data_IF_432485035732
#
_entry.id   IF_432485035732
#
_cell.length_a   1.000
_cell.length_b   1.000
_cell.length_c   1.000
_cell.angle_alpha   90.00
_cell.angle_beta   90.00
_cell.angle_gamma   90.00
#
_symmetry.space_group_name_H-M   'P 1'
#
loop_
_entity.id
_entity.type
_entity.pdbx_description
1 polymer ?
#
# COMPACT_ATOMS: atom_id res chain seq x y z
N UNK A 1 14.48 2.66 -13.46
CA UNK A 1 15.35 2.01 -12.45
C UNK A 1 14.78 0.43 -11.92
N UNK A 2 15.58 -0.82 -11.53
CA UNK A 2 15.26 -1.55 -11.27
C UNK A 2 15.51 -2.00 -9.62
N UNK A 3 15.08 -2.31 -8.67
CA UNK A 3 14.89 -2.65 -8.06
C UNK A 3 14.83 -4.85 -6.96
N UNK A 4 15.77 -5.07 -6.69
CA UNK A 4 15.81 -6.20 -6.58
C UNK A 4 15.25 -6.37 -5.03
N UNK A 5 14.23 -7.48 -5.20
CA UNK A 5 13.60 -7.51 -3.63
C UNK A 5 13.66 -8.78 -3.34
N UNK A 6 14.30 -9.39 -2.74
CA UNK A 6 14.42 -11.36 -2.53
C UNK A 6 13.80 -12.00 -3.99
N UNK A 7 13.20 -12.61 -4.05
CA UNK A 7 12.70 -13.35 -5.05
C UNK A 7 11.85 -12.63 -6.53
N UNK A 8 11.84 -11.42 -6.19
CA UNK A 8 11.15 -10.66 -7.32
C UNK A 8 12.02 -9.10 -7.46
N UNK A 9 11.64 -8.90 -9.12
CA UNK A 9 12.02 -7.05 -9.22
C UNK A 9 11.26 -6.02 -9.09
N UNK A 10 11.23 -4.86 -8.91
CA UNK A 10 10.61 -3.72 -9.33
C UNK A 10 11.17 -2.91 -9.97
N UNK A 11 10.23 -2.36 -11.57
CA UNK A 11 10.76 -1.82 -12.40
C UNK A 11 10.05 -0.63 -12.23
N UNK A 12 10.91 0.72 -11.91
CA UNK A 12 10.18 1.69 -11.88
C UNK A 12 10.83 2.44 -13.19
N UNK A 13 9.63 2.86 -14.20
CA UNK A 13 9.92 3.50 -15.39
C UNK A 13 9.12 4.31 -15.98
N UNK A 14 9.31 6.19 -16.56
CA UNK A 14 8.18 6.35 -17.38
C UNK A 14 8.00 5.58 -18.59
N UNK A 15 6.42 5.69 -19.05
CA UNK A 15 6.02 4.76 -20.12
C UNK A 15 6.33 2.99 -19.92
N UNK A 16 6.84 2.69 -18.65
CA UNK A 16 6.34 1.16 -18.25
C UNK A 16 5.47 0.28 -19.11
N UNK A 17 4.35 1.17 -18.76
CA UNK A 17 3.03 0.74 -19.28
C UNK A 17 3.32 -0.03 -20.65
N UNK A 18 3.81 0.98 -21.43
CA UNK A 18 3.96 0.65 -23.16
C UNK A 18 5.02 -0.35 -23.21
N UNK A 19 5.89 -0.45 -22.35
CA UNK A 19 7.12 -1.98 -22.40
C UNK A 19 6.12 -2.82 -21.96
N UNK A 20 5.00 -2.97 -21.29
CA UNK A 20 4.55 -3.84 -20.56
C UNK A 20 4.51 -5.30 -21.10
N UNK A 21 4.47 -5.72 -22.51
CA UNK A 21 4.67 -6.68 -23.23
C UNK A 21 6.35 -7.53 -23.11
N UNK A 22 7.24 -6.45 -22.85
CA UNK A 22 8.27 -6.84 -22.78
C UNK A 22 9.23 -7.72 -21.73
N UNK A 23 8.33 -6.69 -20.66
CA UNK A 23 8.52 -7.12 -19.76
C UNK A 23 7.67 -8.06 -18.68
N UNK A 24 6.74 -8.34 -19.53
CA UNK A 24 5.97 -9.78 -19.24
C UNK A 24 7.39 -10.94 -19.82
N UNK A 25 7.23 -10.90 -20.91
CA UNK A 25 8.44 -11.52 -21.72
C UNK A 25 9.27 -12.28 -20.60
N UNK A 26 9.87 -11.88 -20.09
CA UNK A 26 11.02 -11.83 -19.10
C UNK A 26 10.96 -13.07 -18.02
N UNK A 27 9.19 -12.79 -17.62
CA UNK A 27 8.90 -13.73 -16.46
C UNK A 27 7.73 -14.60 -16.75
N UNK A 28 7.71 -14.70 -17.74
CA UNK A 28 6.19 -15.73 -18.45
C UNK A 28 6.21 -16.12 -19.95
N UNK A 29 6.53 -17.11 -20.08
CA UNK A 29 6.81 -17.82 -21.45
C UNK A 29 5.47 -18.03 -22.65
N UNK A 30 4.51 -18.12 -21.57
CA UNK A 30 3.17 -18.75 -22.29
C UNK A 30 2.54 -17.48 -22.93
N UNK A 31 1.58 -17.45 -23.68
CA UNK A 31 0.72 -16.32 -24.43
C UNK A 31 -0.29 -16.38 -23.59
N UNK A 32 -1.18 -16.75 -22.30
CA UNK A 32 -2.24 -16.60 -21.90
C UNK A 32 -1.98 -15.13 -20.71
N UNK A 33 -2.76 -14.07 -20.94
CA UNK A 33 -2.78 -13.56 -19.85
C UNK A 33 -4.33 -13.03 -19.13
N UNK A 34 -4.54 -12.84 -17.88
CA UNK A 34 -5.66 -12.64 -17.27
C UNK A 34 -5.47 -11.53 -16.46
N UNK A 35 -5.68 -9.83 -16.72
CA UNK A 35 -5.86 -8.92 -16.00
C UNK A 35 -7.39 -8.63 -15.06
N UNK A 36 -6.89 -8.91 -14.03
CA UNK A 36 -7.74 -8.16 -13.11
C UNK A 36 -8.00 -6.70 -12.71
N UNK A 37 -8.63 -6.19 -12.95
CA UNK A 37 -8.85 -4.65 -12.58
C UNK A 37 -10.16 -3.91 -12.43
N UNK A 38 -10.38 -2.68 -11.91
CA UNK A 38 -11.53 -2.11 -11.41
C UNK A 38 -12.00 -1.10 -12.97
N UNK A 39 -13.38 -0.91 -12.95
CA UNK A 39 -14.57 -0.57 -13.92
C UNK A 39 -13.70 0.95 -14.25
N UNK A 40 -13.07 1.84 -13.18
CA UNK A 40 -12.64 2.85 -13.80
C UNK A 40 -11.80 2.79 -14.67
N UNK A 41 -10.79 1.88 -14.54
CA UNK A 41 -9.63 1.61 -15.16
C UNK A 41 -9.74 0.94 -15.79
N UNK A 42 -10.67 0.09 -16.03
CA UNK A 42 -11.25 -0.54 -17.66
C UNK A 42 -11.34 0.30 -18.51
N UNK A 43 -12.43 1.17 -18.51
CA UNK A 43 -13.00 2.28 -19.05
C UNK A 43 -11.90 3.18 -19.47
N UNK A 44 -10.75 3.82 -18.54
CA UNK A 44 -9.33 4.05 -19.28
C UNK A 44 -8.09 3.39 -20.36
N UNK A 45 -8.23 2.12 -19.73
CA UNK A 45 -7.05 1.62 -20.48
C UNK A 45 -7.52 0.29 -21.20
N UNK A 46 -8.67 -0.24 -21.45
CA UNK A 46 -9.08 -1.27 -21.34
C UNK A 46 -8.53 -1.65 -23.34
N UNK A 47 -8.47 -0.41 -24.40
CA UNK A 47 -8.02 -0.90 -25.18
C UNK A 47 -6.59 -0.66 -25.66
N UNK A 48 -6.01 0.21 -24.47
CA UNK A 48 -4.55 0.02 -24.42
C UNK A 48 -3.82 -1.14 -24.07
N UNK A 49 -4.00 -1.89 -22.98
CA UNK A 49 -3.79 -3.02 -22.77
C UNK A 49 -4.08 -3.92 -23.44
N UNK A 50 -4.82 -4.14 -24.48
CA UNK A 50 -5.04 -5.16 -25.39
C UNK A 50 -4.25 -4.77 -26.80
N UNK A 51 -3.95 -3.61 -27.32
CA UNK A 51 -2.90 -2.87 -27.90
C UNK A 51 -1.63 -3.60 -27.95
N UNK A 52 -0.95 -2.97 -26.42
CA UNK A 52 0.22 -3.60 -26.11
C UNK A 52 0.29 -4.69 -25.86
N UNK A 53 -0.66 -5.28 -25.01
CA UNK A 53 -0.29 -6.61 -25.13
C UNK A 53 -1.21 -8.04 -26.77
N UNK A 54 -0.90 -7.52 -27.67
CA UNK A 54 -1.75 -7.97 -28.82
C UNK A 54 -0.89 -9.34 -28.83
N UNK A 55 0.33 -9.72 -28.56
CA UNK A 55 1.14 -11.19 -28.78
C UNK A 55 0.60 -12.41 -27.99
N UNK A 56 -0.67 -11.63 -26.50
CA UNK A 56 -1.26 -12.81 -26.19
C UNK A 56 -2.50 -12.52 -26.23
N UNK A 57 -3.31 -13.79 -25.71
CA UNK A 57 -4.63 -13.82 -25.56
C UNK A 57 -5.10 -13.47 -24.34
N UNK A 58 -5.82 -11.76 -24.03
CA UNK A 58 -5.91 -11.38 -23.33
C UNK A 58 -7.23 -11.78 -22.77
N UNK A 59 -7.86 -11.70 -20.95
CA UNK A 59 -8.85 -11.95 -20.74
C UNK A 59 -8.88 -10.86 -19.42
N UNK A 60 -9.72 -9.82 -19.49
CA UNK A 60 -10.23 -9.39 -18.18
C UNK A 60 -10.61 -9.64 -17.21
N UNK A 61 -11.19 -9.75 -15.80
CA UNK A 61 -11.90 -9.64 -14.71
C UNK A 61 -12.01 -8.79 -14.07
N UNK A 62 -13.12 -7.53 -13.84
CA UNK A 62 -13.29 -6.18 -13.95
C UNK A 62 -14.69 -6.42 -12.36
N UNK A 63 -13.55 -5.45 -11.43
CA UNK A 63 -14.65 -5.46 -10.15
C UNK A 63 -15.29 -4.09 -10.21
N UNK A 64 -15.89 -3.52 -9.30
CA UNK A 64 -16.03 -2.27 -8.70
C UNK A 64 -15.53 -1.79 -7.85
N UNK A 65 -15.08 -0.32 -8.14
CA UNK A 65 -13.91 0.55 -7.19
C UNK A 65 -14.28 0.46 -6.47
N UNK A 66 -13.26 0.66 -5.54
CA UNK A 66 -13.34 1.11 -3.98
C UNK A 66 -12.95 0.38 -2.78
N UNK A 67 -13.00 0.07 -1.51
CA UNK A 67 -12.76 -0.56 -0.91
C UNK A 67 -13.54 -1.70 -0.16
N UNK A 68 -15.07 -1.63 -0.42
CA UNK A 68 -16.10 -2.98 -0.68
C UNK A 68 -15.85 -3.78 -1.58
N UNK A 69 -14.94 -3.48 -2.51
CA UNK A 69 -14.87 -5.03 -3.18
C UNK A 69 -13.48 -5.54 -3.06
N UNK A 70 -12.75 -5.14 -1.79
CA UNK A 70 -12.25 -5.97 -1.17
C UNK A 70 -12.79 -6.90 -0.02
N UNK A 71 -13.75 -8.15 -0.88
CA UNK A 71 -14.67 -8.80 0.13
C UNK A 71 -14.85 -10.26 -0.34
N UNK A 72 -15.17 -11.45 0.48
CA UNK A 72 -15.15 -12.53 -0.19
C UNK A 72 -15.88 -12.50 -1.02
N UNK A 73 -17.42 -11.61 -1.62
CA UNK A 73 -17.99 -12.31 -2.00
C UNK A 73 -17.27 -12.02 -3.45
N UNK A 74 -16.43 -10.83 -3.68
CA UNK A 74 -15.76 -10.36 -4.91
C UNK A 74 -14.71 -11.52 -5.05
N UNK A 75 -13.98 -12.01 -4.10
CA UNK A 75 -13.12 -13.07 -4.22
C UNK A 75 -13.14 -14.25 -5.16
N UNK A 76 -15.11 -14.90 -4.88
CA UNK A 76 -14.96 -15.53 -5.18
C UNK A 76 -15.95 -15.83 -6.08
N UNK A 77 -16.75 -14.34 -6.79
CA UNK A 77 -16.59 -13.91 -8.24
C UNK A 77 -15.57 -14.10 -9.19
N UNK A 78 -14.72 -13.21 -8.27
CA UNK A 78 -13.50 -13.04 -9.40
C UNK A 78 -13.02 -14.59 -9.75
N UNK A 79 -12.59 -15.36 -8.88
CA UNK A 79 -12.08 -16.52 -8.92
C UNK A 79 -13.20 -17.47 -9.72
N UNK A 80 -14.08 -17.50 -9.83
CA UNK A 80 -15.56 -18.34 -10.59
C UNK A 80 -14.93 -17.81 -11.95
N UNK A 81 -15.28 -16.93 -12.55
CA UNK A 81 -14.64 -15.64 -13.42
C UNK A 81 -13.52 -16.07 -14.30
N UNK A 82 -12.21 -16.29 -13.71
CA UNK A 82 -11.61 -16.50 -14.40
C UNK A 82 -11.29 -18.25 -14.70
N UNK A 83 -11.94 -18.98 -13.88
CA UNK A 83 -11.98 -20.77 -13.75
C UNK A 83 -12.73 -20.76 -15.56
N UNK A 84 -13.98 -20.10 -15.23
CA UNK A 84 -15.00 -19.84 -16.69
C UNK A 84 -13.83 -19.77 -18.21
N UNK A 85 -13.54 -18.38 -17.58
CA UNK A 85 -12.80 -18.05 -18.84
C UNK A 85 -11.29 -18.76 -19.33
N UNK A 86 -11.41 -20.19 -18.46
CA UNK A 86 -10.60 -20.94 -18.61
C UNK A 86 -8.84 -20.84 -18.51
N UNK A 87 -8.43 -20.02 -17.64
CA UNK A 87 -7.22 -19.71 -16.26
C UNK A 87 -7.11 -21.37 -16.28
N UNK A 88 -5.69 -21.47 -15.90
CA UNK A 88 -4.70 -22.71 -15.47
C UNK A 88 -4.07 -22.09 -14.63
N UNK A 89 -3.54 -23.44 -13.80
CA UNK A 89 -2.11 -22.64 -12.95
C UNK A 89 -0.90 -22.15 -13.38
N UNK A 90 -0.43 -22.60 -14.63
CA UNK A 90 0.55 -21.77 -15.04
C UNK A 90 0.21 -20.80 -15.79
N UNK A 91 -1.22 -19.99 -15.88
CA UNK A 91 -1.62 -18.40 -16.39
C UNK A 91 -1.11 -17.38 -15.51
N UNK A 92 -0.74 -16.63 -15.81
CA UNK A 92 -0.33 -15.45 -15.48
C UNK A 92 -1.62 -14.38 -14.81
N UNK A 93 -1.57 -14.33 -13.58
CA UNK A 93 -2.65 -13.17 -13.27
C UNK A 93 -2.10 -11.54 -13.54
N UNK A 94 -2.21 -10.85 -13.61
CA UNK A 94 -1.91 -9.25 -13.99
C UNK A 94 -2.91 -8.65 -13.33
N UNK A 95 -2.62 -7.95 -11.89
CA UNK A 95 -2.94 -6.70 -10.88
C UNK A 95 -3.01 -5.38 -11.12
N UNK A 96 -3.83 -5.00 -12.24
CA UNK A 96 -3.98 -3.44 -12.73
C UNK A 96 -4.76 -2.55 -12.07
N UNK A 97 -3.98 -1.94 -11.02
CA UNK A 97 -5.08 -1.36 -10.40
C UNK A 97 -4.00 -1.15 -9.03
N UNK A 98 -5.14 -0.11 -8.06
CA UNK A 98 -4.86 0.42 -6.79
C UNK A 98 -4.63 -1.00 -6.08
N UNK A 99 -4.28 -0.32 -4.50
CA UNK A 99 -4.48 -1.59 -3.72
C UNK A 99 -5.39 -2.65 -3.24
N UNK A 100 -6.60 -1.94 -3.28
CA UNK A 100 -7.76 -3.15 -3.31
C UNK A 100 -7.29 -3.99 -4.55
N UNK A 101 -7.70 -3.32 -6.01
CA UNK A 101 -7.20 -4.53 -6.92
C UNK A 101 -5.64 -5.23 -6.32
N UNK A 102 -5.02 -4.77 -5.94
CA UNK A 102 -3.56 -5.45 -5.80
C UNK A 102 -3.68 -6.84 -5.21
N UNK A 103 -4.00 -6.63 -4.01
CA UNK A 103 -4.62 -7.27 -2.42
C UNK A 103 -5.55 -8.25 -2.53
N UNK A 104 -6.72 -8.18 -3.37
CA UNK A 104 -7.37 -8.88 -4.08
C UNK A 104 -6.76 -10.29 -4.73
N UNK A 105 -5.74 -9.62 -6.10
CA UNK A 105 -5.54 -10.48 -6.99
C UNK A 105 -4.43 -11.35 -6.13
N UNK A 106 -3.51 -10.34 -5.65
CA UNK A 106 -2.87 -11.31 -4.90
C UNK A 106 -3.23 -12.36 -4.22
N UNK A 107 -4.20 -11.88 -3.78
CA UNK A 107 -4.81 -13.28 -2.40
C UNK A 107 -4.91 -14.28 -3.45
N UNK A 108 -6.21 -13.88 -4.88
CA UNK A 108 -6.35 -14.81 -5.53
C UNK A 108 -5.11 -15.80 -5.80
N UNK A 109 -4.73 -14.90 -6.35
CA UNK A 109 -2.67 -15.59 -6.65
C UNK A 109 -2.04 -16.63 -5.59
N UNK A 110 -2.26 -15.99 -4.23
CA UNK A 110 -1.98 -17.15 -3.19
C UNK A 110 -3.29 -18.07 -2.93
N UNK A 111 -3.61 -18.36 -3.19
CA UNK A 111 -4.95 -19.22 -2.98
C UNK A 111 -5.43 -19.82 -4.03
N UNK A 112 -5.86 -19.55 -5.43
CA UNK A 112 -6.32 -20.28 -6.64
C UNK A 112 -5.40 -21.11 -6.98
N UNK A 113 -5.89 -22.44 -6.90
CA UNK A 113 -4.96 -23.76 -7.20
C UNK A 113 -3.76 -24.08 -6.37
N UNK A 114 -3.68 -23.46 -5.28
CA UNK A 114 -2.60 -23.55 -4.38
C UNK A 114 -1.78 -22.82 -4.52
N UNK A 115 -1.73 -21.48 -5.81
CA UNK A 115 -1.00 -20.90 -5.59
C UNK A 115 -0.18 -20.81 -7.43
N UNK A 116 -0.85 -19.35 -7.66
CA UNK A 116 -0.20 -19.31 -9.75
C UNK A 116 0.78 -17.94 -9.21
N UNK A 117 1.18 -18.00 -10.63
CA UNK A 117 2.18 -16.61 -11.05
C UNK A 117 0.88 -15.17 -10.74
N UNK A 118 1.84 -14.29 -10.51
CA UNK A 118 1.24 -12.78 -10.95
C UNK A 118 2.09 -12.01 -10.99
N UNK A 119 1.94 -10.99 -11.16
CA UNK A 119 2.20 -9.46 -11.19
C UNK A 119 1.28 -8.66 -11.03
N UNK A 120 2.16 -7.21 -10.29
CA UNK A 120 1.62 -5.98 -10.20
C UNK A 120 2.06 -5.16 -10.89
N UNK A 121 0.98 -4.21 -11.29
CA UNK A 121 0.88 -2.74 -11.97
C UNK A 121 0.35 -1.94 -10.94
N UNK A 122 0.94 -1.30 -10.10
CA UNK A 122 0.43 -0.36 -9.49
C UNK A 122 -0.34 0.81 -10.52
N UNK A 123 -1.25 1.17 -10.06
CA UNK A 123 -1.81 2.70 -10.58
C UNK A 123 -2.14 3.52 -10.02
N UNK A 124 -2.13 3.62 -8.17
CA UNK A 124 -2.57 4.70 -7.46
C UNK A 124 -0.39 5.01 -7.12
N UNK A 125 -0.41 6.13 -6.19
CA UNK A 125 0.76 6.41 -5.54
C UNK A 125 0.51 5.27 -4.27
N UNK A 126 -0.11 5.46 -3.22
CA UNK A 126 -0.42 4.02 -2.58
C UNK A 126 -0.19 3.08 -2.56
N UNK A 127 -0.67 2.42 -4.21
CA UNK A 127 -0.24 0.93 -4.01
C UNK A 127 1.68 0.96 -4.81
N UNK A 128 2.09 2.10 -5.28
CA UNK A 128 3.35 2.06 -6.20
C UNK A 128 4.05 1.94 -4.84
N UNK A 129 4.25 3.12 -4.13
CA UNK A 129 5.28 3.25 -2.55
C UNK A 129 4.52 2.17 -1.53
N UNK A 130 3.86 1.54 -1.53
CA UNK A 130 3.18 0.84 -0.47
C UNK A 130 2.91 -0.65 -0.74
N UNK A 131 1.26 -0.74 -1.33
CA UNK A 131 0.92 -1.93 -0.74
C UNK A 131 0.96 -3.13 -2.12
N UNK A 132 1.88 -2.11 -3.46
CA UNK A 132 2.24 -3.51 -3.98
C UNK A 132 3.39 -4.09 -3.72
N UNK A 133 4.12 -3.82 -2.70
CA UNK A 133 5.65 -4.41 -1.98
C UNK A 133 5.42 -5.26 -0.91
N UNK A 134 6.00 -6.51 -0.59
CA UNK A 134 6.54 -6.91 0.45
C UNK A 134 5.39 -8.41 0.61
N UNK A 135 4.30 -8.56 -0.36
CA UNK A 135 3.60 -9.70 -0.66
C UNK A 135 2.43 -9.98 0.42
N UNK A 136 2.03 -9.31 0.99
CA UNK A 136 0.98 -9.04 2.11
C UNK A 136 0.06 -9.06 0.86
N UNK A 137 -0.99 -10.13 1.20
CA UNK A 137 -2.08 -9.54 0.30
C UNK A 137 -3.56 -9.99 0.91
N UNK A 138 -4.41 -10.17 0.72
CA UNK A 138 -5.76 -10.30 1.88
C UNK A 138 -7.04 -9.51 0.91
N UNK A 139 -8.28 -9.84 1.87
CA UNK A 139 -9.26 -9.14 1.54
C UNK A 139 -9.97 -8.95 3.06
N UNK A 140 -11.11 -8.21 2.85
CA UNK A 140 -11.42 -7.89 4.28
C UNK A 140 -12.87 -8.91 4.60
N UNK A 141 -13.56 -8.68 6.10
CA UNK A 141 -14.25 -9.53 6.90
C UNK A 141 -14.89 -8.59 7.69
N UNK A 142 -16.28 -8.62 7.93
CA UNK A 142 -17.15 -7.97 8.37
C UNK A 142 -16.12 -7.44 10.06
N UNK A 143 -15.63 -7.88 10.52
CA UNK A 143 -15.27 -8.03 11.58
C UNK A 143 -13.99 -6.95 11.64
N UNK A 144 -13.21 -6.93 10.17
CA UNK A 144 -12.40 -5.61 9.87
C UNK A 144 -11.35 -5.92 8.47
N UNK A 145 -10.75 -5.08 8.36
CA UNK A 145 -9.60 -5.09 7.10
C UNK A 145 -8.44 -5.88 7.48
N UNK A 146 -8.45 -6.66 6.43
CA UNK A 146 -7.22 -7.38 5.58
C UNK A 146 -6.94 -8.65 6.78
N UNK A 147 -8.27 -8.94 7.20
CA UNK A 147 -7.99 -10.09 8.54
C UNK A 147 -7.78 -11.91 7.53
N UNK A 148 -8.68 -11.65 6.54
CA UNK A 148 -8.16 -12.64 5.64
C UNK A 148 -6.83 -12.71 4.72
N UNK A 149 -5.90 -13.32 4.59
CA UNK A 149 -4.57 -12.94 3.49
C UNK A 149 -3.95 -13.94 3.75
N UNK A 150 -3.08 -13.56 2.82
CA UNK A 150 -1.54 -14.59 2.64
C UNK A 150 -0.68 -13.75 2.02
N UNK A 151 0.28 -14.76 2.43
CA UNK A 151 1.83 -13.68 1.92
C UNK A 151 2.36 -14.23 0.74
N UNK A 152 1.94 -13.41 -0.32
CA UNK A 152 2.37 -13.85 -2.02
C UNK A 152 2.95 -12.96 -2.44
N UNK A 153 4.33 -13.44 -3.06
CA UNK A 153 5.42 -12.43 -3.76
C UNK A 153 5.02 -12.54 -5.25
N UNK A 154 5.04 -10.94 -6.06
CA UNK A 154 4.66 -11.14 -7.16
C UNK A 154 5.81 -11.72 -8.07
N UNK A 155 5.86 -12.37 -9.28
CA UNK A 155 7.29 -12.18 -10.04
C UNK A 155 7.82 -10.96 -10.43
N UNK A 156 7.28 -10.00 -10.64
CA UNK A 156 7.69 -8.70 -10.72
C UNK A 156 6.50 -7.49 -10.15
N UNK A 157 6.69 -6.51 -9.79
CA UNK A 157 6.19 -5.05 -9.97
C UNK A 157 6.26 -4.15 -10.87
N UNK A 158 6.03 -3.60 -11.80
CA UNK A 158 5.67 -2.75 -12.88
C UNK A 158 5.30 -1.26 -12.29
N UNK A 159 6.04 -0.40 -12.20
CA UNK A 159 5.74 0.98 -11.38
C UNK A 159 6.14 2.06 -12.64
N UNK A 160 4.51 2.51 -13.27
CA UNK A 160 4.71 3.64 -14.35
C UNK A 160 4.64 4.99 -13.98
N UNK A 161 5.14 5.99 -12.82
CA UNK A 161 4.82 7.40 -12.19
C UNK A 161 3.66 8.05 -13.43
N UNK A 162 3.50 8.09 -14.84
CA UNK A 162 2.52 8.05 -15.91
C UNK A 162 1.29 7.83 -15.40
N UNK A 163 1.06 6.37 -14.77
CA UNK A 163 -0.06 6.32 -14.24
C UNK A 163 -1.04 7.38 -13.34
N UNK A 164 -0.28 8.07 -12.61
CA UNK A 164 -0.78 9.07 -11.45
C UNK A 164 -1.46 10.19 -12.47
N UNK A 165 -0.77 10.45 -13.94
CA UNK A 165 -1.92 11.26 -14.38
C UNK A 165 -3.47 11.41 -14.40
N UNK A 166 -3.37 10.13 -14.67
CA UNK A 166 -5.29 9.68 -14.50
C UNK A 166 -5.74 9.41 -13.06
N UNK A 167 -4.85 9.37 -12.23
CA UNK A 167 -5.06 9.43 -10.71
C UNK A 167 -6.35 10.53 -10.20
N UNK A 168 -7.51 10.38 -9.66
CA UNK A 168 -8.12 11.27 -8.90
C UNK A 168 -6.82 11.78 -7.70
N UNK A 169 -7.30 13.33 -7.71
CA UNK A 169 -6.14 14.18 -6.64
C UNK A 169 -6.66 14.02 -5.24
N UNK A 170 -7.92 13.24 -5.13
CA UNK A 170 -7.81 12.59 -3.38
C UNK A 170 -7.28 11.37 -3.34
N UNK A 171 -7.27 10.73 -4.03
CA UNK A 171 -6.08 9.26 -3.97
C UNK A 171 -5.40 9.48 -3.90
N UNK A 172 -3.96 10.23 -5.18
CA UNK A 172 -2.88 10.98 -4.61
C UNK A 172 -2.92 11.44 -3.79
N UNK A 173 -3.25 12.26 -2.65
CA UNK A 173 -2.86 12.72 -1.70
C UNK A 173 -2.62 11.46 -0.58
N UNK A 174 -3.92 10.54 -0.65
CA UNK A 174 -3.94 9.57 0.24
C UNK A 174 -2.41 8.75 0.19
N UNK A 175 -1.42 8.38 -1.25
CA UNK A 175 -0.55 8.02 -1.46
C UNK A 175 0.43 8.70 -1.14
N UNK A 176 0.51 10.16 -0.79
CA UNK A 176 1.14 11.19 -0.23
C UNK A 176 1.55 10.80 1.51
N UNK A 177 0.96 10.88 2.03
CA UNK A 177 0.39 10.63 3.34
C UNK A 177 1.62 9.31 3.76
N UNK A 178 1.99 8.28 2.77
CA UNK A 178 2.62 6.93 2.84
C UNK A 178 4.54 7.48 2.69
N UNK A 179 3.96 8.49 1.29
CA UNK A 179 5.29 9.04 1.39
C UNK A 179 6.11 10.00 2.33
N UNK A 180 5.49 10.88 2.63
CA UNK A 180 5.82 11.35 4.11
C UNK A 180 6.74 10.35 5.23
N UNK A 181 5.34 9.46 5.91
CA UNK A 181 5.64 8.44 6.27
C UNK A 181 7.23 7.51 5.83
N UNK A 182 7.65 7.44 4.96
CA UNK A 182 8.30 6.86 4.88
C UNK A 182 9.68 7.48 4.79
N UNK A 183 9.68 8.89 4.33
CA UNK A 183 10.20 9.82 4.98
C UNK A 183 10.98 10.40 6.16
N UNK A 184 9.54 9.90 7.06
CA UNK A 184 9.96 10.31 8.91
C UNK A 184 10.85 8.70 9.31
N UNK A 185 10.41 7.75 8.68
CA UNK A 185 10.95 6.37 9.40
C UNK A 185 12.51 5.94 8.74
N UNK A 186 12.69 6.60 7.50
CA UNK A 186 13.65 5.72 6.85
C UNK A 186 14.87 7.05 5.79
N UNK A 187 13.82 8.17 5.64
CA UNK A 187 14.54 9.05 4.33
C UNK A 187 14.71 10.46 4.73
N UNK A 188 15.93 11.12 5.71
CA UNK A 188 15.70 12.63 6.21
C UNK A 188 15.86 13.40 4.98
N UNK A 189 16.53 13.29 3.65
CA UNK A 189 16.01 13.87 2.36
C UNK A 189 15.13 13.78 1.92
N UNK A 190 14.36 13.01 1.37
CA UNK A 190 12.92 12.95 1.45
C UNK A 190 12.17 13.81 2.15
N UNK A 191 11.88 13.76 3.53
CA UNK A 191 11.50 14.49 4.36
C UNK A 191 11.60 15.87 4.30
N UNK A 192 12.75 16.22 4.16
CA UNK A 192 13.03 17.58 4.08
C UNK A 192 13.14 17.92 2.39
N UNK A 193 12.66 17.23 1.14
CA UNK A 193 12.18 17.88 0.35
C UNK A 193 10.74 18.08 0.11
N UNK A 194 9.85 17.29 0.85
CA UNK A 194 7.86 17.11 0.83
C UNK A 194 8.05 18.68 2.31
N UNK A 195 9.07 19.13 2.88
CA UNK A 195 8.69 20.34 3.65
C UNK A 195 8.39 21.60 2.32
N UNK A 196 8.86 21.62 1.37
CA UNK A 196 9.27 22.70 0.26
C UNK A 196 8.27 22.78 -0.81
N UNK A 197 8.22 21.44 -1.23
CA UNK A 197 7.65 20.85 -2.56
C UNK A 197 6.08 19.99 -2.52
N UNK A 198 5.08 20.60 -3.25
CA UNK A 198 4.28 20.23 -3.22
C UNK A 198 3.88 18.59 -4.47
N UNK A 199 4.69 18.59 -5.08
CA UNK A 199 4.42 17.39 -6.03
C UNK A 199 5.47 16.62 -6.23
N UNK A 200 5.41 15.09 -6.50
CA UNK A 200 6.60 14.56 -6.47
C UNK A 200 6.99 14.29 -7.67
N UNK A 201 8.27 14.23 -7.71
CA UNK A 201 8.94 13.22 -8.98
C UNK A 201 9.18 12.04 -9.01
N UNK A 202 9.65 11.37 -10.13
CA UNK A 202 10.06 9.52 -9.91
C UNK A 202 11.19 8.96 -8.38
N UNK A 203 11.92 10.14 -8.49
CA UNK A 203 12.84 10.31 -7.51
C UNK A 203 12.40 9.80 -6.23
N UNK A 204 11.76 11.01 -5.65
CA UNK A 204 10.54 10.50 -4.45
C UNK A 204 9.92 9.75 -4.61
N UNK A 205 9.20 9.31 -5.26
CA UNK A 205 8.58 7.50 -5.56
C UNK A 205 9.75 6.57 -5.18
N UNK A 206 11.03 6.78 -6.21
CA UNK A 206 11.40 5.59 -5.78
C UNK A 206 12.41 5.73 -4.14
N UNK A 207 12.87 6.67 -4.14
CA UNK A 207 13.30 7.10 -2.22
C UNK A 207 12.32 6.65 -1.58
N UNK A 208 11.06 6.54 -2.09
CA UNK A 208 9.99 5.69 -1.13
C UNK A 208 9.89 4.38 -0.85
N UNK A 209 10.05 3.85 -2.14
CA UNK A 209 9.92 2.46 -2.89
C UNK A 209 11.31 1.86 -1.92
N UNK A 210 12.44 2.10 -1.92
CA UNK A 210 13.78 1.92 -1.58
C UNK A 210 13.77 2.12 0.35
N UNK A 211 12.71 3.15 0.57
CA UNK A 211 12.78 2.44 2.55
C UNK A 211 11.84 1.57 2.47
N UNK A 212 10.84 1.36 2.13
CA UNK A 212 10.02 0.27 2.19
C UNK A 212 10.65 -1.00 2.03
N UNK A 213 11.51 -1.53 0.54
CA UNK A 213 12.00 -2.37 0.26
C UNK A 213 13.34 -2.61 1.42
N UNK A 214 14.27 -1.84 1.59
CA UNK A 214 14.91 -2.08 2.50
C UNK A 214 14.41 -2.59 4.24
N UNK A 215 13.43 -2.22 4.30
CA UNK A 215 12.67 -2.93 5.19
C UNK A 215 12.35 -4.09 5.50
N UNK A 216 11.41 -4.78 4.16
CA UNK A 216 11.12 -5.77 3.99
C UNK A 216 12.12 -6.64 3.56
N UNK A 217 12.92 -6.57 3.16
CA UNK A 217 14.04 -7.42 3.15
C UNK A 217 14.89 -7.92 4.20
N UNK A 218 14.99 -6.93 5.44
CA UNK A 218 15.57 -7.38 6.68
C UNK A 218 14.27 -8.35 7.38
N UNK A 219 12.75 -8.16 7.11
CA UNK A 219 12.03 -9.09 7.82
C UNK A 219 10.51 -9.35 7.17
N UNK A 220 10.83 -10.01 5.99
CA UNK A 220 9.61 -10.22 5.50
C UNK A 220 8.21 -10.84 5.82
N UNK A 221 8.28 -11.13 7.03
CA UNK A 221 7.13 -11.98 7.35
C UNK A 221 7.06 -10.87 8.80
N UNK A 222 7.02 -9.71 8.73
CA UNK A 222 6.50 -8.48 9.77
C UNK A 222 6.84 -9.62 11.38
N UNK A 223 7.91 -10.13 11.51
CA UNK A 223 8.01 -10.33 12.83
C UNK A 223 8.71 -9.40 13.65
N UNK A 224 9.41 -8.35 13.51
CA UNK A 224 10.52 -7.84 13.96
C UNK A 224 10.13 -6.46 13.35
N UNK A 225 11.31 -5.91 12.72
CA UNK A 225 12.12 -4.23 11.92
C UNK A 225 10.61 -4.03 11.21
N UNK A 226 9.84 -5.10 10.33
CA UNK A 226 9.22 -4.71 9.11
C UNK A 226 7.90 -3.52 10.22
N UNK A 227 7.46 -4.12 11.21
CA UNK A 227 6.84 -3.18 12.18
C UNK A 227 6.65 -1.81 12.34
N UNK A 228 8.17 -1.34 11.76
CA UNK A 228 8.51 0.19 11.40
C UNK A 228 7.61 1.06 10.43
N UNK A 229 7.43 -0.22 9.31
CA UNK A 229 6.11 0.38 8.76
C UNK A 229 4.97 0.92 9.41
N UNK A 230 4.42 0.60 10.14
CA UNK A 230 3.25 0.51 11.25
C UNK A 230 3.50 2.22 11.85
N UNK A 231 4.44 2.91 11.43
CA UNK A 231 4.61 4.70 12.22
C UNK A 231 3.26 5.21 11.70
N UNK A 232 1.87 5.86 12.87
CA UNK A 232 0.78 5.72 12.66
C UNK A 232 -0.21 5.34 12.83
N UNK A 233 0.07 4.21 12.10
CA UNK A 233 -1.16 3.07 11.59
C UNK A 233 -1.78 2.32 13.18
N UNK A 234 -1.31 2.39 14.08
CA UNK A 234 -2.24 2.35 15.46
C UNK A 234 -2.85 2.87 15.70
N UNK A 235 -2.91 4.51 15.94
CA UNK A 235 -3.62 5.38 16.05
C UNK A 235 -4.44 5.34 14.30
N UNK A 236 -3.98 5.62 13.29
CA UNK A 236 -5.03 5.59 12.37
C UNK A 236 -5.87 4.66 11.81
N UNK A 237 -5.99 3.49 12.30
CA UNK A 237 -6.62 1.97 11.81
C UNK A 237 -7.85 2.36 13.38
N UNK A 238 -7.36 2.74 14.36
CA UNK A 238 -8.59 3.09 15.23
C UNK A 238 -9.36 4.99 14.51
N UNK A 239 -8.57 5.65 13.91
CA UNK A 239 -9.88 6.34 13.34
C UNK A 239 -10.71 5.95 12.41
N UNK A 240 -9.70 4.96 11.41
CA UNK A 240 -10.76 4.25 9.98
C UNK A 240 -12.51 3.87 11.12
N UNK A 241 -11.61 2.82 12.05
CA UNK A 241 -12.52 2.68 12.62
C UNK A 241 -13.93 3.41 13.20
N UNK A 242 -13.12 4.07 13.91
CA UNK A 242 -14.21 5.08 14.21
C UNK A 242 -14.97 5.78 13.38
N UNK A 243 -14.59 6.30 12.27
CA UNK A 243 -15.42 6.81 11.76
C UNK A 243 -15.76 5.80 10.16
N UNK A 244 -16.15 4.90 10.86
CA UNK A 244 -16.88 3.25 9.70
C UNK A 244 -15.93 3.44 8.52
N UNK A 245 -14.79 3.51 8.25
CA UNK A 245 -13.95 3.53 7.21
C UNK A 245 -14.51 4.78 5.89
N UNK A 246 -15.31 5.69 6.70
CA UNK A 246 -15.88 6.22 5.53
C UNK A 246 -14.49 7.47 5.48
N UNK A 247 -13.06 7.49 6.55
CA UNK A 247 -12.31 8.37 6.20
C UNK A 247 -10.94 7.52 5.34
N UNK A 248 -10.64 8.62 4.30
CA UNK A 248 -9.23 7.86 3.78
C UNK A 248 -8.28 7.16 4.02
N UNK A 249 -7.60 6.21 3.94
CA UNK A 249 -6.37 5.98 5.15
C UNK A 249 -5.11 6.54 5.21
N UNK A 250 -4.92 7.31 4.06
CA UNK A 250 -3.62 8.39 4.33
C UNK A 250 -4.02 9.48 5.41
N UNK A 251 -5.73 9.86 5.15
CA UNK A 251 -5.95 10.90 6.26
C UNK A 251 -5.68 10.54 7.51
N UNK A 252 -6.26 9.08 7.66
CA UNK A 252 -6.09 8.77 8.98
C UNK A 252 -4.90 7.98 9.47
N UNK A 253 -3.79 7.52 8.68
CA UNK A 253 -3.05 7.65 9.46
C UNK A 253 -1.63 8.88 9.95
N UNK A 254 -2.24 9.95 8.74
CA UNK A 254 -1.82 11.22 9.46
C UNK A 254 -2.04 11.99 10.29
N UNK A 255 -3.15 11.74 10.43
CA UNK A 255 -3.53 11.96 12.18
C UNK A 255 -2.97 11.39 13.14
N UNK A 256 -2.61 9.92 13.00
CA UNK A 256 -1.93 9.04 13.44
C UNK A 256 -0.76 9.20 13.72
N UNK A 257 0.36 9.67 12.67
CA UNK A 257 1.54 9.94 13.22
C UNK A 257 1.31 11.14 13.58
N UNK A 258 0.77 12.01 13.36
CA UNK A 258 0.74 13.32 14.84
C UNK A 258 0.71 12.91 16.32
N UNK A 259 -0.67 11.61 16.55
CA UNK A 259 -0.81 11.27 18.15
C UNK A 259 0.53 10.85 18.58
N UNK A 260 1.05 9.90 17.45
CA UNK A 260 2.10 9.20 17.97
C UNK A 260 3.51 9.88 18.26
N UNK A 261 3.64 11.38 17.81
CA UNK A 261 4.57 12.31 17.87
C UNK A 261 4.41 12.80 18.89
N UNK A 262 3.13 13.47 19.32
CA UNK A 262 2.65 14.28 20.56
C UNK A 262 3.15 12.82 21.90
N UNK A 263 2.72 11.59 22.30
CA UNK A 263 2.96 10.87 22.86
C UNK A 263 4.51 10.71 23.14
N UNK A 264 5.27 10.82 21.86
CA UNK A 264 6.61 10.51 22.18
C UNK A 264 7.20 11.71 22.78
N UNK A 265 7.18 12.19 22.21
CA UNK A 265 7.26 14.17 22.85
C UNK A 265 7.05 13.94 24.76
N UNK A 266 5.60 13.82 24.91
CA UNK A 266 4.97 13.66 26.30
C UNK A 266 6.00 12.57 27.36
N UNK A 267 6.45 11.47 26.29
CA UNK A 267 7.05 10.27 26.89
C UNK A 267 8.78 10.99 27.01
N UNK A 268 8.96 11.86 26.39
CA UNK A 268 10.49 12.21 26.40
C UNK A 268 11.40 11.32 25.05
N UNK A 269 10.97 10.39 24.12
CA UNK A 269 11.32 9.77 23.25
C UNK A 269 11.31 10.19 21.96
N UNK A 270 10.58 11.42 21.39
CA UNK A 270 10.52 11.96 20.97
C UNK A 270 11.19 13.35 20.89
N UNK A 271 11.78 13.81 19.99
CA UNK A 271 12.59 15.28 19.87
C UNK A 271 11.53 16.07 20.06
N UNK A 272 11.54 16.66 21.08
CA UNK A 272 10.75 18.17 21.17
C UNK A 272 10.57 19.06 20.10
N UNK A 273 9.43 19.54 19.67
CA UNK A 273 9.24 20.31 18.31
C UNK A 273 8.90 19.40 16.68
N UNK A 274 9.33 18.02 16.88
CA UNK A 274 8.96 17.41 15.82
C UNK A 274 7.33 17.23 15.88
N UNK A 275 6.30 17.16 16.33
CA UNK A 275 4.83 17.37 16.26
C UNK A 275 4.95 18.61 15.52
N UNK A 276 5.45 19.70 15.67
CA UNK A 276 4.40 21.28 14.99
C UNK A 276 5.18 20.76 13.51
N UNK A 277 6.64 20.47 13.69
CA UNK A 277 7.19 20.38 11.97
C UNK A 277 6.37 19.68 11.44
N UNK A 278 6.33 18.51 11.98
CA UNK A 278 5.04 17.79 11.06
C UNK A 278 3.88 17.32 10.56
N UNK A 279 3.49 18.65 11.79
CA UNK A 279 1.60 19.15 11.70
C UNK A 279 1.82 20.21 10.44
N UNK A 280 2.99 20.84 10.53
CA UNK A 280 2.95 22.24 9.07
C UNK A 280 3.43 21.10 7.61
N UNK A 281 4.05 20.34 7.84
CA UNK A 281 4.08 19.30 6.56
C UNK A 281 2.75 18.76 6.04
N UNK A 282 2.09 18.39 7.47
CA UNK A 282 1.14 17.60 6.75
C UNK A 282 -0.88 18.47 6.55
N UNK A 283 -0.46 19.37 7.14
CA UNK A 283 -1.42 20.73 6.45
C UNK A 283 -1.19 21.20 4.80
N UNK A 284 0.48 21.46 4.92
CA UNK A 284 0.64 21.85 3.44
C UNK A 284 0.21 20.89 2.70
N UNK A 285 0.21 19.17 2.74
CA UNK A 285 -0.04 18.50 1.95
C UNK A 285 -1.85 18.64 2.00
N UNK A 286 -2.21 18.98 2.85
CA UNK A 286 -3.61 18.63 3.30
C UNK A 286 -4.65 17.50 3.54
N UNK A 287 -3.22 17.04 4.48
CA UNK A 287 -3.52 15.64 4.99
C UNK A 287 -4.26 15.54 6.21
N UNK A 288 -3.97 16.70 7.00
CA UNK A 288 -4.92 16.97 8.13
C UNK A 288 -5.37 18.24 8.26
N UNK A 289 -6.14 18.71 8.92
CA UNK A 289 -7.31 19.86 9.08
C UNK A 289 -7.05 20.53 10.96
N UNK A 290 -7.31 21.73 10.80
CA UNK A 290 -7.76 21.75 12.29
C UNK A 290 -9.04 22.58 12.58
N UNK A 291 -9.92 22.43 13.50
CA UNK A 291 -9.40 21.69 14.85
C UNK A 291 -8.45 19.91 14.96
N UNK A 292 -7.29 19.68 14.81
CA UNK A 292 -7.17 18.11 15.05
C UNK A 292 -7.85 17.19 15.78
N UNK A 293 -8.12 15.99 15.35
CA UNK A 293 -8.42 15.11 15.92
C UNK A 293 -7.79 14.25 17.26
N UNK A 294 -8.95 14.54 18.26
CA UNK A 294 -8.36 14.33 19.61
C UNK A 294 -8.02 12.86 19.97
N UNK A 295 -7.79 12.23 20.39
CA UNK A 295 -7.49 11.00 21.08
C UNK A 295 -8.13 10.18 21.94
N UNK A 296 -9.20 10.82 22.59
CA UNK A 296 -10.04 10.39 23.49
C UNK A 296 -11.16 10.23 22.60
N UNK A 297 -11.47 10.37 21.74
CA UNK A 297 -12.93 9.90 20.67
C UNK A 297 -12.50 8.52 20.59
N UNK A 298 -11.19 7.99 20.18
CA UNK A 298 -10.72 6.50 19.65
C UNK A 298 -10.01 6.04 20.39
N UNK A 299 -9.25 5.99 21.46
CA UNK A 299 -8.43 5.45 22.04
C UNK A 299 -8.79 3.91 22.61
N UNK A 300 -10.12 4.12 22.97
CA UNK A 300 -11.17 3.17 23.51
C UNK A 300 -11.28 1.67 22.64
N UNK A 301 -11.06 2.19 21.21
CA UNK A 301 -11.00 1.25 19.97
C UNK A 301 -9.14 0.44 20.17
N UNK A 302 -8.30 1.02 20.47
CA UNK A 302 -7.11 0.98 20.94
C UNK A 302 -7.21 -0.31 21.90
N UNK A 303 -7.78 -0.03 23.04
CA UNK A 303 -7.47 -0.88 24.04
C UNK A 303 -8.19 -2.46 23.58
N UNK A 304 -9.07 -2.30 22.93
CA UNK A 304 -9.61 -3.60 22.12
C UNK A 304 -9.04 -4.70 21.90
N UNK A 305 -7.56 -4.10 20.53
CA UNK A 305 -6.61 -4.41 20.51
C UNK A 305 -5.86 -5.52 21.49
N UNK A 306 -5.48 -4.64 22.29
CA UNK A 306 -4.67 -4.99 23.48
C UNK A 306 -5.21 -5.95 24.30
N UNK A 307 -6.23 -6.58 24.20
CA UNK A 307 -6.90 -8.40 24.81
C UNK A 307 -6.25 -9.45 23.54
N UNK A 308 -6.33 -8.80 21.94
CA UNK A 308 -5.75 -10.11 20.97
C UNK A 308 -4.45 -10.67 21.05
N UNK A 309 -3.45 -9.37 21.70
CA UNK A 309 -1.76 -9.89 21.75
C UNK A 309 -1.44 -10.12 23.10
N UNK A 310 -1.47 -11.57 22.92
CA UNK A 310 -0.33 -12.24 23.94
C UNK A 310 1.08 -11.64 24.59
N UNK A 311 1.80 -10.51 23.72
CA UNK A 311 2.48 -9.87 24.16
C UNK A 311 2.51 -8.34 24.56
N UNK A 312 1.44 -7.74 24.60
CA UNK A 312 1.27 -6.50 24.52
C UNK A 312 1.15 -5.40 23.38
N UNK A 313 0.29 -4.11 23.34
CA UNK A 313 0.56 -3.50 22.11
C UNK A 313 1.70 -3.29 21.99
N UNK A 314 2.63 -2.99 21.10
CA UNK A 314 3.96 -2.77 20.78
C UNK A 314 3.44 -0.99 19.86
N UNK A 315 4.01 -0.33 19.66
CA UNK A 315 3.60 1.36 19.12
C UNK A 315 4.91 1.68 18.44
N UNK A 316 5.18 1.91 17.28
CA UNK A 316 5.92 2.50 16.58
C UNK A 316 5.97 4.38 16.74
N UNK A 317 7.20 4.35 17.85
CA UNK A 317 7.38 6.15 17.49
C UNK A 317 8.44 6.65 16.71
N UNK A 318 9.25 8.00 16.88
CA UNK A 318 9.98 7.93 15.96
C UNK A 318 10.84 8.84 16.77
N UNK A 319 12.24 9.04 17.33
CA UNK A 319 12.76 9.74 18.03
C UNK A 319 12.86 10.76 17.46
N UNK A 320 13.94 11.23 16.06
CA UNK A 320 13.55 11.80 14.99
C UNK A 320 13.31 11.57 13.71
N UNK A 321 13.72 12.18 13.10
CA UNK A 321 13.37 12.42 11.57
C UNK A 321 14.74 10.83 10.51
N UNK A 322 14.18 9.79 10.32
CA UNK A 322 15.08 8.62 10.23
C UNK A 322 15.53 8.07 11.37
N UNK A 323 15.16 8.24 12.38
CA UNK A 323 15.35 7.11 13.40
C UNK A 323 14.32 6.40 14.28
N UNK A 324 13.28 5.69 13.63
CA UNK A 324 12.02 5.23 14.19
C UNK A 324 12.35 3.76 15.21
N UNK A 325 11.48 4.03 16.34
CA UNK A 325 11.92 3.07 17.53
C UNK A 325 10.37 1.86 17.71
N UNK A 326 10.85 1.10 17.85
CA UNK A 326 9.41 -0.27 18.60
C UNK A 326 9.39 0.39 20.03
N UNK A 327 8.71 0.76 21.07
CA UNK A 327 8.11 0.76 21.62
C UNK A 327 7.43 -0.44 22.85
N UNK A 328 7.17 -1.05 23.79
CA UNK A 328 6.21 -2.26 24.43
C UNK A 328 5.67 -1.47 25.55
N UNK A 329 4.72 -1.73 25.64
CA UNK A 329 4.02 -1.32 27.26
C UNK A 329 3.68 0.06 27.34
N UNK A 330 3.36 0.77 26.68
CA UNK A 330 3.28 2.51 26.25
C UNK A 330 1.67 2.42 27.02
N UNK A 331 1.66 3.08 28.34
CA UNK A 331 0.35 3.63 28.79
C UNK A 331 -0.23 4.86 27.70
N UNK A 332 -1.24 4.84 27.61
CA UNK A 332 -1.71 5.52 26.41
C UNK A 332 -3.02 7.10 27.66
#
# INVERSE_FOLDING_TARGET
MNISVDSYNIVVENDALKNLNELIKDVYPYNKLFIVTDKHLDELYHDTLLDILSDYEVSFSVIEPGETSKSLTTYEHVSRDLIKKGFKKNHLLIAFGGGVVGDLTGFIAGTLYRGVPFIQVPTSLLAMVDSAIGGKTGINLDEGKNLLGVFKQPLKVIVDPNLLKTLPKAEYKNGVAEVIKAGLIGNPSLYEYLKTHDELTDKEIIDSILVKTNIVLKDPYEKDVRMLLNFGHTFGHAIERFYDYAIKHGIAISYGMLIALEEGEKKGITRKGLFEEVKKVLLKHELVREPLLKKEAFISLISTDKKQLADGLRFVLIKDVGDPVIVKGLSL
#
